data_IF_071959781525
#
_entry.id   IF_071959781525
#
_cell.length_a   1.000
_cell.length_b   1.000
_cell.length_c   1.000
_cell.angle_alpha   90.00
_cell.angle_beta   90.00
_cell.angle_gamma   90.00
#
_symmetry.space_group_name_H-M   'P 1'
#
loop_
_entity.id
_entity.type
_entity.pdbx_description
1 polymer ?
#
# COMPACT_ATOMS: atom_id res chain seq x y z
N UNK A 1 2.46 -23.66 -0.15
CA UNK A 1 2.90 -23.90 1.32
C UNK A 1 1.89 -24.42 2.37
N UNK A 2 0.78 -23.68 2.36
CA UNK A 2 -0.61 -24.60 2.97
C UNK A 2 -0.74 -25.97 2.89
N UNK A 3 -0.25 -26.52 1.80
CA UNK A 3 -0.30 -28.27 1.62
C UNK A 3 0.66 -28.55 2.75
N UNK A 4 1.72 -27.97 3.01
CA UNK A 4 3.82 -28.86 3.58
C UNK A 4 3.50 -28.11 5.25
N UNK A 5 2.85 -26.82 5.27
CA UNK A 5 2.97 -25.85 6.77
C UNK A 5 2.08 -26.15 7.38
N UNK A 6 2.01 -26.55 8.75
CA UNK A 6 0.89 -26.65 9.00
C UNK A 6 0.43 -25.11 9.89
N UNK A 7 1.39 -24.18 10.31
CA UNK A 7 0.93 -22.66 11.11
C UNK A 7 0.59 -22.35 9.77
N UNK A 8 0.78 -21.87 8.60
CA UNK A 8 -0.01 -21.44 7.14
C UNK A 8 -1.60 -22.06 7.07
N UNK A 9 -1.47 -23.09 7.09
CA UNK A 9 -2.94 -23.64 7.11
C UNK A 9 -3.84 -23.75 8.04
N UNK A 10 -3.22 -23.25 9.00
CA UNK A 10 -4.19 -22.95 10.32
C UNK A 10 -4.43 -21.20 10.01
N UNK A 11 -3.64 -20.21 9.65
CA UNK A 11 -3.41 -19.23 9.63
C UNK A 11 -4.55 -18.64 8.37
N UNK A 12 -4.90 -19.63 7.33
CA UNK A 12 -5.61 -19.46 6.03
C UNK A 12 -6.94 -19.66 6.40
N UNK A 13 -7.02 -21.06 7.11
CA UNK A 13 -7.91 -21.51 7.58
C UNK A 13 -9.08 -20.57 8.59
N UNK A 14 -8.11 -20.20 9.56
CA UNK A 14 -8.68 -19.07 10.14
C UNK A 14 -9.64 -17.63 9.59
N UNK A 15 -8.73 -17.49 8.81
CA UNK A 15 -8.89 -16.31 7.74
C UNK A 15 -9.72 -16.33 6.90
N UNK A 16 -10.00 -17.83 6.32
CA UNK A 16 -11.37 -18.23 5.51
C UNK A 16 -12.89 -18.22 5.66
N UNK A 17 -12.20 -18.68 7.63
CA UNK A 17 -13.50 -18.97 8.40
C UNK A 17 -13.91 -17.34 9.25
N UNK A 18 -12.64 -16.26 9.20
CA UNK A 18 -13.77 -14.67 9.10
C UNK A 18 -14.15 -14.53 8.41
N UNK A 19 -13.99 -14.89 7.01
CA UNK A 19 -14.88 -14.11 5.70
C UNK A 19 -16.42 -14.86 5.87
N UNK A 20 -16.50 -16.41 5.80
CA UNK A 20 -17.08 -16.86 6.01
C UNK A 20 -18.72 -16.43 7.10
N UNK A 21 -18.45 -16.03 7.77
CA UNK A 21 -18.75 -15.72 9.32
C UNK A 21 -19.78 -14.70 9.21
N UNK A 22 -19.19 -13.59 7.73
CA UNK A 22 -20.05 -12.61 7.45
C UNK A 22 -21.25 -12.96 6.63
N UNK A 23 -21.55 -13.50 6.06
CA UNK A 23 -22.35 -14.65 5.06
C UNK A 23 -23.01 -16.02 5.86
N UNK A 24 -22.73 -16.72 6.75
CA UNK A 24 -23.10 -17.97 7.57
C UNK A 24 -22.46 -17.72 8.93
N UNK A 25 -23.40 -16.98 9.61
CA UNK A 25 -22.93 -17.04 10.88
C UNK A 25 -23.10 -17.81 12.20
N UNK A 26 -23.05 -19.25 11.70
CA UNK A 26 -22.78 -20.41 12.45
C UNK A 26 -22.16 -20.61 13.79
N UNK A 27 -22.61 -20.83 14.95
CA UNK A 27 -21.60 -21.16 16.39
C UNK A 27 -20.23 -22.12 15.61
N UNK A 28 -20.85 -23.05 14.87
CA UNK A 28 -19.81 -24.64 14.48
C UNK A 28 -18.87 -23.90 13.75
N UNK A 29 -19.34 -22.96 12.57
CA UNK A 29 -17.63 -22.10 11.70
C UNK A 29 -16.97 -21.24 12.66
N UNK A 30 -17.75 -20.00 13.93
CA UNK A 30 -17.08 -19.48 14.58
C UNK A 30 -16.60 -20.29 15.33
N UNK A 31 -16.71 -21.61 16.33
CA UNK A 31 -15.77 -22.42 16.61
C UNK A 31 -14.36 -22.84 16.11
N UNK A 32 -14.53 -23.26 15.12
CA UNK A 32 -13.46 -23.92 13.99
C UNK A 32 -12.63 -22.45 13.52
N UNK A 33 -13.01 -22.07 13.63
CA UNK A 33 -12.10 -20.82 12.83
C UNK A 33 -11.48 -20.34 13.65
N UNK A 34 -11.81 -20.00 15.22
CA UNK A 34 -11.60 -19.85 16.48
C UNK A 34 -10.31 -20.70 16.88
N UNK A 35 -10.54 -21.82 16.50
CA UNK A 35 -9.85 -22.70 16.36
C UNK A 35 -8.41 -23.22 16.05
N UNK A 36 -8.35 -22.84 14.62
CA UNK A 36 -7.51 -22.59 13.80
C UNK A 36 -6.53 -21.51 13.86
N UNK A 37 -7.11 -20.04 14.41
CA UNK A 37 -6.33 -18.85 15.09
C UNK A 37 -5.71 -19.48 15.89
N UNK A 38 -6.30 -19.89 16.86
CA UNK A 38 -5.35 -20.12 18.47
C UNK A 38 -4.29 -21.28 17.72
N UNK A 39 -4.85 -22.26 16.99
CA UNK A 39 -3.50 -22.97 16.51
C UNK A 39 -2.59 -22.21 15.70
N UNK A 40 -2.82 -21.58 15.13
CA UNK A 40 -1.80 -20.58 14.47
C UNK A 40 -0.59 -19.69 14.94
N UNK A 41 -1.54 -18.68 16.20
CA UNK A 41 -0.44 -18.40 16.95
C UNK A 41 -0.11 -19.35 17.98
N UNK A 42 0.08 -20.03 18.58
CA UNK A 42 0.45 -21.51 19.07
C UNK A 42 1.67 -21.57 18.19
N UNK A 43 1.45 -21.68 16.80
CA UNK A 43 2.70 -22.44 15.99
C UNK A 43 3.44 -21.36 15.63
N UNK A 44 3.11 -20.13 15.24
CA UNK A 44 3.87 -19.06 14.94
C UNK A 44 4.77 -18.80 16.31
N UNK A 45 3.93 -18.61 17.30
CA UNK A 45 5.23 -18.47 18.71
C UNK A 45 5.90 -19.53 18.82
N UNK A 46 5.71 -20.57 18.66
CA UNK A 46 6.83 -21.52 18.64
C UNK A 46 8.07 -20.96 17.44
N UNK A 47 7.63 -21.14 16.35
CA UNK A 47 8.32 -20.83 15.35
C UNK A 47 9.25 -19.61 15.66
N UNK A 48 8.92 -18.49 16.18
CA UNK A 48 9.60 -17.33 16.40
C UNK A 48 10.18 -17.27 17.38
N UNK A 49 10.13 -18.24 18.56
CA UNK A 49 10.92 -18.71 19.74
C UNK A 49 12.31 -18.89 18.65
N UNK A 50 12.08 -20.56 18.32
CA UNK A 50 13.01 -21.09 17.71
C UNK A 50 14.02 -20.33 16.84
N UNK A 51 13.47 -19.24 15.99
CA UNK A 51 14.28 -18.28 15.24
C UNK A 51 15.25 -17.18 15.94
N UNK A 52 14.64 -17.06 16.83
CA UNK A 52 15.85 -16.74 18.30
C UNK A 52 16.79 -16.99 18.50
N UNK A 53 16.96 -18.46 18.85
CA UNK A 53 18.42 -19.45 19.03
C UNK A 53 18.75 -19.78 17.41
N UNK A 54 17.84 -19.97 16.41
CA UNK A 54 18.69 -20.54 15.17
C UNK A 54 18.03 -19.32 14.07
N UNK A 55 19.00 -18.99 13.28
CA UNK A 55 18.26 -18.02 11.98
C UNK A 55 17.65 -19.38 11.18
N UNK A 56 16.42 -18.74 10.78
CA UNK A 56 15.44 -19.94 9.92
C UNK A 56 16.05 -19.61 8.23
N UNK A 57 15.61 -20.97 8.08
CA UNK A 57 15.69 -21.60 6.39
C UNK A 57 15.02 -20.48 5.82
N UNK A 58 15.75 -20.66 5.04
CA UNK A 58 14.69 -19.71 3.65
C UNK A 58 13.37 -20.07 3.64
N UNK A 59 12.66 -21.14 3.82
CA UNK A 59 11.69 -21.86 3.60
C UNK A 59 10.81 -21.87 4.88
N UNK A 60 11.31 -22.02 5.95
CA UNK A 60 10.78 -21.57 7.03
C UNK A 60 10.46 -20.33 7.37
N UNK A 61 11.26 -19.05 7.10
CA UNK A 61 11.02 -17.84 7.16
C UNK A 61 9.47 -17.70 6.15
N UNK A 62 10.23 -18.11 4.89
CA UNK A 62 8.61 -17.89 3.89
C UNK A 62 7.30 -18.00 4.31
N UNK A 63 7.11 -19.62 4.99
CA UNK A 63 6.33 -19.76 5.74
C UNK A 63 5.78 -18.73 6.90
N UNK A 64 7.10 -18.25 8.05
CA UNK A 64 6.54 -17.82 9.38
C UNK A 64 5.68 -16.11 8.58
N UNK A 65 6.50 -15.31 7.69
CA UNK A 65 5.89 -14.41 7.16
C UNK A 65 4.87 -14.30 6.08
N UNK A 66 3.94 -15.71 5.56
CA UNK A 66 2.92 -15.98 5.10
C UNK A 66 2.05 -16.23 6.30
N UNK A 67 2.47 -16.87 7.17
CA UNK A 67 1.46 -17.25 8.98
C UNK A 67 1.36 -15.78 8.84
N UNK A 68 1.96 -15.10 9.47
CA UNK A 68 2.12 -13.84 9.79
C UNK A 68 1.24 -12.58 8.69
N UNK A 69 1.05 -12.66 7.32
CA UNK A 69 0.74 -11.71 7.02
C UNK A 69 -0.92 -12.43 7.01
N UNK A 70 -1.19 -13.46 6.63
CA UNK A 70 -2.40 -13.87 7.12
C UNK A 70 -3.39 -13.36 8.46
N UNK A 71 -2.24 -13.79 9.70
CA UNK A 71 -2.93 -13.15 10.66
C UNK A 71 -3.23 -11.63 10.89
N UNK A 72 -2.08 -11.20 10.18
CA UNK A 72 -2.57 -9.42 10.35
C UNK A 72 -3.67 -9.27 9.33
N UNK A 73 -4.03 -9.70 7.99
CA UNK A 73 -5.12 -9.67 7.50
C UNK A 73 -6.40 -10.19 8.46
N UNK A 74 -6.91 -10.78 9.75
CA UNK A 74 -7.76 -11.05 10.34
C UNK A 74 -7.76 -10.04 10.96
N UNK A 75 -6.56 -9.20 11.73
CA UNK A 75 -6.58 -7.90 12.82
C UNK A 75 -7.23 -6.91 11.77
N UNK A 76 -6.86 -6.49 9.94
CA UNK A 76 -7.22 -5.61 9.32
C UNK A 76 -8.48 -5.44 9.31
N UNK A 77 -9.47 -6.68 8.85
CA UNK A 77 -10.30 -6.81 8.62
C UNK A 77 -11.70 -7.37 9.91
N UNK A 78 -11.23 -7.46 11.06
CA UNK A 78 -11.72 -7.00 12.00
C UNK A 78 -11.48 -5.81 13.02
N UNK A 79 -12.06 -4.81 12.71
CA UNK A 79 -11.99 -3.18 13.14
C UNK A 79 -12.99 -3.40 14.64
N UNK A 80 -13.24 -4.10 15.01
CA UNK A 80 -13.94 -4.72 16.14
C UNK A 80 -12.96 -5.04 17.46
N UNK A 81 -11.94 -6.02 16.62
CA UNK A 81 -10.89 -6.17 17.65
C UNK A 81 -9.60 -5.49 17.70
N UNK A 82 -9.33 -3.71 17.20
CA UNK A 82 -8.37 -2.95 16.78
C UNK A 82 -8.21 -2.39 18.78
N UNK A 83 -6.76 -2.54 18.97
CA UNK A 83 -6.60 -1.83 19.90
C UNK A 83 -6.97 0.12 20.15
N UNK A 84 -6.98 0.38 21.16
CA UNK A 84 -7.19 1.82 21.61
C UNK A 84 -6.53 2.67 20.15
N UNK A 85 -7.23 3.87 20.18
CA UNK A 85 -6.03 5.00 19.50
C UNK A 85 -4.57 5.12 19.61
N UNK A 86 -4.27 5.30 21.15
CA UNK A 86 -3.07 5.53 21.89
C UNK A 86 -2.13 4.16 21.47
N UNK A 87 -2.43 2.84 21.36
CA UNK A 87 -1.63 1.68 20.53
C UNK A 87 -1.11 1.55 19.34
N UNK A 88 -0.23 0.58 19.17
CA UNK A 88 0.32 0.46 17.93
C UNK A 88 -1.09 -0.42 17.74
N UNK A 89 -1.50 -0.21 16.45
CA UNK A 89 -2.28 -1.75 15.69
C UNK A 89 -1.27 -2.86 15.69
N UNK A 90 -2.12 -4.34 15.82
CA UNK A 90 -1.28 -5.70 15.77
C UNK A 90 -1.24 -5.62 14.75
N UNK A 91 -1.86 -5.48 13.54
CA UNK A 91 -2.00 -5.86 12.11
C UNK A 91 -0.01 -5.35 11.36
N UNK A 92 0.08 -4.19 12.16
CA UNK A 92 1.23 -3.13 11.70
C UNK A 92 2.76 -3.60 12.59
N UNK A 93 1.88 -4.02 13.74
CA UNK A 93 3.37 -5.04 14.52
C UNK A 93 3.60 -6.38 14.50
N UNK A 94 2.67 -6.76 13.35
CA UNK A 94 3.24 -8.11 12.16
C UNK A 94 3.31 -7.37 11.22
N UNK A 95 3.20 -6.86 10.64
CA UNK A 95 3.73 -6.36 9.64
C UNK A 95 5.50 -5.87 9.53
N UNK A 96 5.41 -5.09 10.59
CA UNK A 96 7.08 -4.97 11.17
C UNK A 96 7.59 -6.08 11.21
N UNK A 97 7.18 -6.80 12.03
CA UNK A 97 8.07 -8.33 12.42
C UNK A 97 8.35 -9.09 11.22
N UNK A 98 6.86 -9.41 10.52
CA UNK A 98 7.58 -9.81 9.09
C UNK A 98 8.33 -9.20 7.69
N UNK A 99 8.59 -8.11 8.22
CA UNK A 99 9.73 -7.49 7.45
C UNK A 99 11.14 -7.48 8.25
N UNK A 100 10.73 -7.40 9.40
CA UNK A 100 12.39 -7.90 10.16
C UNK A 100 12.65 -9.42 9.70
N UNK A 101 12.02 -10.43 9.55
CA UNK A 101 11.58 -11.84 9.12
C UNK A 101 12.98 -11.67 7.64
N UNK A 102 12.25 -10.77 6.43
CA UNK A 102 12.49 -10.79 5.88
C UNK A 102 14.12 -10.09 5.50
N UNK A 103 14.00 -8.92 6.42
CA UNK A 103 15.32 -8.25 6.59
C UNK A 103 16.07 -9.39 7.16
N UNK A 104 16.54 -10.20 7.82
CA UNK A 104 16.89 -11.08 8.74
C UNK A 104 17.71 -12.16 7.83
N UNK A 105 16.47 -12.67 6.82
CA UNK A 105 16.81 -13.76 5.71
C UNK A 105 17.37 -13.68 4.55
N UNK A 106 17.48 -11.96 4.17
CA UNK A 106 17.91 -11.65 3.06
C UNK A 106 18.88 -12.53 2.06
N UNK A 107 19.11 -13.21 1.01
CA UNK A 107 20.59 -13.53 0.53
C UNK A 107 21.00 -12.65 0.00
N UNK A 108 20.43 -11.18 0.40
CA UNK A 108 21.76 -10.40 -0.48
C UNK A 108 22.94 -10.35 -0.08
N UNK A 109 23.33 -10.97 1.33
CA UNK A 109 25.11 -11.72 1.98
C UNK A 109 25.79 -12.15 0.48
N UNK A 110 24.54 -13.04 -0.18
CA UNK A 110 25.26 -14.43 -1.06
C UNK A 110 25.59 -13.68 -1.71
N UNK A 111 24.94 -12.69 -2.65
CA UNK A 111 24.67 -12.49 -3.97
C UNK A 111 25.28 -10.73 -4.61
N UNK A 112 25.51 -10.31 -3.40
CA UNK A 112 26.19 -8.73 -3.89
C UNK A 112 24.83 -7.83 -4.44
N UNK A 113 24.26 -8.39 -5.54
CA UNK A 113 23.24 -7.24 -6.17
C UNK A 113 21.97 -7.86 -6.29
N UNK A 114 20.73 -7.42 -6.20
CA UNK A 114 19.39 -7.43 -6.22
C UNK A 114 19.33 -8.52 -7.26
N UNK A 115 19.47 -8.06 -8.21
CA UNK A 115 19.88 -8.92 -9.63
C UNK A 115 19.67 -9.58 -9.42
N UNK A 116 20.46 -10.39 -9.15
CA UNK A 116 21.39 -11.71 -8.98
C UNK A 116 20.20 -12.91 -7.72
N UNK A 117 19.51 -12.19 -7.19
CA UNK A 117 18.19 -12.98 -6.71
C UNK A 117 17.17 -13.38 -7.42
N UNK A 118 16.94 -14.49 -6.88
CA UNK A 118 16.05 -15.10 -7.88
C UNK A 118 15.01 -15.74 -7.13
N UNK A 119 13.97 -14.48 -6.47
CA UNK A 119 12.88 -15.09 -5.83
C UNK A 119 11.73 -15.91 -6.00
N UNK A 120 11.09 -16.89 -5.61
CA UNK A 120 10.20 -17.79 -5.66
C UNK A 120 8.82 -16.68 -5.67
N UNK A 121 7.62 -16.83 -6.78
CA UNK A 121 6.26 -16.44 -6.69
C UNK A 121 5.90 -16.24 -5.11
N UNK A 122 5.90 -17.43 -4.71
CA UNK A 122 5.08 -17.23 -3.15
C UNK A 122 6.37 -16.34 -1.87
N UNK A 123 7.26 -16.33 -2.24
CA UNK A 123 8.37 -15.29 -1.90
C UNK A 123 8.50 -13.56 -1.93
N UNK A 124 8.02 -13.67 -3.03
CA UNK A 124 7.91 -11.96 -3.90
C UNK A 124 6.23 -11.80 -3.78
N UNK A 125 5.50 -12.77 -3.36
CA UNK A 125 3.94 -12.43 -2.70
C UNK A 125 4.26 -12.21 -1.59
N UNK A 126 5.07 -12.45 -0.39
CA UNK A 126 5.11 -12.58 1.03
C UNK A 126 5.87 -11.43 1.00
N UNK A 127 6.60 -10.88 0.42
CA UNK A 127 7.32 -9.65 0.38
C UNK A 127 6.58 -8.71 0.23
N UNK A 128 5.48 -8.73 -0.88
CA UNK A 128 5.01 -7.31 -0.85
C UNK A 128 3.71 -7.59 -0.35
N UNK A 129 3.34 -8.64 0.06
CA UNK A 129 2.22 -8.39 1.37
C UNK A 129 2.78 -7.75 2.87
N UNK A 130 3.80 -8.19 3.43
CA UNK A 130 4.40 -7.87 4.40
C UNK A 130 4.64 -6.02 4.09
N UNK A 131 5.54 -5.89 3.14
CA UNK A 131 5.96 -4.76 2.63
C UNK A 131 4.75 -3.50 2.95
N UNK A 132 3.46 -4.16 2.16
CA UNK A 132 2.41 -2.73 1.95
C UNK A 132 1.88 -2.73 2.88
N UNK A 133 1.78 -3.42 4.03
CA UNK A 133 1.44 -3.15 5.72
C UNK A 133 2.22 -1.99 6.15
N UNK A 134 3.30 -2.37 5.99
CA UNK A 134 4.71 -1.97 6.67
C UNK A 134 4.86 -0.10 6.23
N UNK A 135 4.87 -0.37 4.73
CA UNK A 135 5.01 0.70 3.82
C UNK A 135 3.92 2.08 4.03
N UNK A 136 2.49 1.26 3.64
CA UNK A 136 1.47 1.98 3.81
C UNK A 136 0.85 2.65 4.44
N UNK A 137 1.70 2.17 5.94
CA UNK A 137 1.31 2.69 7.31
C UNK A 137 2.10 3.95 7.30
N UNK A 138 3.38 4.37 6.53
CA UNK A 138 4.35 5.30 6.64
C UNK A 138 3.92 6.77 6.26
N UNK A 139 2.58 6.86 5.22
CA UNK A 139 1.62 8.39 4.92
C UNK A 139 1.30 8.86 5.70
N UNK A 140 0.62 8.33 6.78
CA UNK A 140 0.15 8.81 8.15
C UNK A 140 0.20 8.58 9.16
N UNK A 141 1.86 7.88 9.57
CA UNK A 141 2.25 8.13 10.53
C UNK A 141 3.50 9.32 10.81
N UNK A 142 3.85 9.85 11.74
CA UNK A 142 4.72 10.51 12.48
C UNK A 142 6.36 10.24 11.51
N UNK A 143 6.85 10.64 11.42
CA UNK A 143 8.17 10.60 10.45
C UNK A 143 9.23 9.99 11.68
N UNK A 144 9.71 8.85 11.09
CA UNK A 144 10.74 8.12 12.16
C UNK A 144 12.06 7.86 10.73
N UNK A 145 12.95 8.23 11.40
CA UNK A 145 14.12 7.64 10.18
C UNK A 145 14.49 6.05 10.18
N UNK A 146 14.24 5.54 11.88
CA UNK A 146 14.22 4.09 11.73
C UNK A 146 13.16 3.08 11.46
N UNK A 147 12.37 3.31 11.41
CA UNK A 147 11.41 3.13 10.25
C UNK A 147 11.60 2.93 8.57
N UNK A 148 12.32 3.49 8.41
CA UNK A 148 12.97 3.36 6.93
C UNK A 148 14.43 3.43 6.75
N UNK A 149 15.36 3.32 7.53
CA UNK A 149 17.07 3.09 7.86
C UNK A 149 17.41 2.64 6.35
N UNK A 150 18.57 2.89 5.99
CA UNK A 150 19.22 2.26 4.91
C UNK A 150 19.33 1.16 4.92
N UNK A 151 18.61 0.26 3.79
CA UNK A 151 18.64 -1.27 3.28
C UNK A 151 17.20 -1.56 4.11
N UNK A 152 16.13 -1.17 4.49
CA UNK A 152 14.90 -1.89 4.84
C UNK A 152 13.86 -1.62 3.58
N UNK A 153 13.31 -3.07 3.51
CA UNK A 153 12.56 -3.24 2.55
C UNK A 153 13.08 -3.04 0.84
N UNK A 154 14.97 -3.64 1.03
CA UNK A 154 15.20 -3.79 -0.17
C UNK A 154 15.07 -4.80 -0.86
N UNK A 155 14.59 -5.63 -0.42
CA UNK A 155 14.35 -7.27 -0.50
C UNK A 155 12.82 -7.07 -1.87
N UNK A 156 12.17 -6.11 -1.77
CA UNK A 156 11.74 -5.62 -3.09
C UNK A 156 12.34 -5.00 -4.14
N UNK A 157 13.34 -5.54 -4.22
CA UNK A 157 13.68 -4.56 -5.45
C UNK A 157 15.04 -6.19 -5.90
N UNK A 158 14.62 -7.53 -5.49
CA UNK A 158 15.44 -8.30 -5.63
C UNK A 158 14.55 -8.94 -6.66
N UNK A 159 14.97 -9.61 -8.26
CA UNK A 159 14.91 -10.13 -9.30
C UNK A 159 15.42 -9.25 -10.18
N UNK A 160 14.96 -9.32 -11.67
CA UNK A 160 15.21 -8.40 -12.62
C UNK A 160 14.58 -6.86 -12.56
N UNK A 161 14.72 -6.24 -13.79
CA UNK A 161 14.31 -5.11 -13.91
C UNK A 161 12.56 -5.31 -14.28
N UNK A 162 12.66 -6.38 -14.80
CA UNK A 162 11.15 -6.73 -15.53
C UNK A 162 10.76 -7.18 -14.34
N UNK A 163 10.85 -8.40 -13.69
CA UNK A 163 10.15 -8.61 -12.64
C UNK A 163 9.50 -7.77 -11.56
N UNK A 164 10.72 -6.41 -11.36
CA UNK A 164 10.60 -5.89 -9.99
C UNK A 164 9.26 -4.86 -10.51
N UNK A 165 9.21 -4.56 -11.94
CA UNK A 165 7.98 -3.82 -12.45
C UNK A 165 6.35 -4.88 -13.03
N UNK A 166 6.55 -5.91 -12.31
CA UNK A 166 5.53 -6.83 -12.22
C UNK A 166 4.43 -6.09 -11.13
N UNK A 167 3.14 -6.35 -11.82
CA UNK A 167 1.80 -6.00 -10.57
C UNK A 167 1.60 -7.56 -10.38
N UNK A 168 1.69 -8.10 -9.06
CA UNK A 168 1.66 -9.25 -8.62
C UNK A 168 -0.02 -8.92 -7.78
N UNK A 169 -0.26 -10.53 -7.65
CA UNK A 169 -2.03 -10.51 -7.54
C UNK A 169 -2.77 -10.21 -6.41
N UNK A 170 -2.26 -9.53 -5.27
CA UNK A 170 -2.75 -9.00 -4.10
C UNK A 170 -2.74 -7.42 -4.03
N UNK A 171 -2.29 -6.71 -4.61
CA UNK A 171 -1.42 -5.46 -4.13
C UNK A 171 -1.85 -3.78 -4.73
N UNK A 172 -2.03 -4.37 -6.33
CA UNK A 172 -2.38 -3.63 -7.42
C UNK A 172 -1.48 -2.54 -7.91
N UNK A 173 -0.40 -2.92 -7.22
CA UNK A 173 1.20 -2.38 -8.10
C UNK A 173 2.42 -3.14 -7.59
N UNK A 174 3.36 -2.51 -7.88
CA UNK A 174 4.86 -3.51 -8.42
C UNK A 174 5.23 -3.30 -7.25
N UNK A 175 6.49 -4.32 -6.80
CA UNK A 175 7.49 -3.70 -6.14
C UNK A 175 8.34 -2.73 -6.00
N UNK A 176 8.58 -2.11 -7.12
CA UNK A 176 9.19 -0.95 -7.56
C UNK A 176 8.95 0.11 -6.74
N UNK A 177 7.56 0.27 -6.91
CA UNK A 177 6.42 1.31 -6.77
C UNK A 177 6.26 1.17 -5.17
N UNK A 178 6.12 0.59 -4.37
CA UNK A 178 5.77 0.02 -3.11
C UNK A 178 7.12 0.60 -2.30
N UNK A 179 8.30 0.03 -3.18
CA UNK A 179 9.66 0.76 -2.44
C UNK A 179 10.17 2.07 -2.77
N UNK A 180 8.99 2.69 -3.48
CA UNK A 180 9.23 4.26 -3.78
C UNK A 180 8.37 4.92 -2.88
N UNK A 181 7.25 4.81 -2.27
CA UNK A 181 6.27 5.07 -1.04
C UNK A 181 8.04 4.90 0.23
N UNK A 182 8.44 3.67 0.18
CA UNK A 182 9.69 4.36 1.26
C UNK A 182 10.68 4.92 1.40
N UNK A 183 10.93 5.13 0.09
CA UNK A 183 12.26 6.22 -0.06
C UNK A 183 11.22 7.76 0.02
N UNK A 184 10.37 7.98 -0.32
CA UNK A 184 9.59 9.39 -0.32
C UNK A 184 9.54 9.80 1.35
N UNK A 185 9.54 8.34 2.25
CA UNK A 185 8.78 8.91 3.40
C UNK A 185 10.54 9.07 4.40
N UNK A 186 11.55 8.25 3.63
CA UNK A 186 12.51 8.27 4.62
C UNK A 186 13.54 9.53 4.25
N UNK A 187 13.28 10.22 2.53
CA UNK A 187 13.82 11.66 2.45
C UNK A 187 13.07 12.40 3.50
N UNK A 188 11.73 12.51 3.75
CA UNK A 188 10.74 13.46 4.38
C UNK A 188 11.35 13.48 5.98
N UNK A 189 11.54 12.16 6.56
CA UNK A 189 12.52 12.10 7.59
C UNK A 189 13.69 12.60 7.57
N UNK A 190 14.30 12.49 7.11
CA UNK A 190 15.97 12.66 6.64
C UNK A 190 15.76 14.73 6.72
N UNK A 191 15.03 14.90 5.90
CA UNK A 191 14.72 16.57 6.09
C UNK A 191 14.06 17.07 7.07
N UNK A 192 13.63 16.55 7.95
CA UNK A 192 12.72 16.87 9.12
C UNK A 192 13.98 16.71 9.97
N UNK A 193 14.86 15.45 10.03
CA UNK A 193 15.74 15.91 11.15
C UNK A 193 16.95 16.53 10.94
N UNK A 194 17.19 16.97 9.41
CA UNK A 194 18.23 17.64 9.13
C UNK A 194 17.97 18.33 7.96
N UNK A 195 17.75 19.71 8.60
CA UNK A 195 16.43 20.73 7.74
C UNK A 195 17.63 21.17 6.54
N UNK A 196 19.00 21.87 7.28
CA UNK A 196 19.80 22.76 6.51
C UNK A 196 21.17 22.06 5.55
N UNK A 197 21.47 20.88 6.30
CA UNK A 197 22.58 19.74 6.03
C UNK A 197 21.92 18.79 4.85
N UNK A 198 20.79 18.62 4.64
CA UNK A 198 19.80 17.74 3.71
C UNK A 198 19.52 18.68 2.40
N UNK A 199 19.90 19.65 2.30
CA UNK A 199 18.87 20.64 1.05
C UNK A 199 19.86 19.88 -0.32
N UNK A 200 20.98 19.63 -0.36
CA UNK A 200 22.22 19.10 -1.24
C UNK A 200 21.20 18.05 -1.65
N UNK A 201 21.00 16.99 -0.67
CA UNK A 201 20.62 15.98 -1.56
C UNK A 201 18.78 15.59 -1.66
N UNK A 202 18.14 16.44 -1.09
CA UNK A 202 16.71 16.81 -0.74
C UNK A 202 16.22 16.92 -2.43
N UNK A 203 16.73 17.85 -3.18
CA UNK A 203 16.62 18.78 -4.33
C UNK A 203 16.61 17.35 -5.35
N UNK A 204 17.96 16.76 -5.76
CA UNK A 204 17.95 15.93 -6.31
C UNK A 204 17.49 14.69 -6.53
N UNK A 205 16.94 14.16 -5.28
CA UNK A 205 16.40 13.09 -4.63
C UNK A 205 14.71 13.12 -5.21
N UNK A 206 14.29 14.48 -4.58
CA UNK A 206 12.90 15.17 -5.23
C UNK A 206 12.82 14.43 -6.79
N UNK A 207 13.99 15.21 -7.79
CA UNK A 207 13.68 15.20 -9.20
C UNK A 207 13.98 13.63 -9.38
N UNK A 208 15.21 12.98 -8.95
CA UNK A 208 14.93 11.46 -9.24
C UNK A 208 13.86 11.16 -9.26
N UNK A 209 13.08 11.28 -8.51
CA UNK A 209 12.07 9.91 -7.56
C UNK A 209 11.03 10.70 -8.43
N UNK A 210 10.91 11.84 -8.85
CA UNK A 210 9.91 12.26 -10.19
C UNK A 210 9.93 11.97 -11.33
N UNK A 211 11.07 11.85 -11.76
CA UNK A 211 11.27 11.14 -12.77
C UNK A 211 11.17 10.24 -13.16
N UNK A 212 12.02 9.06 -11.69
CA UNK A 212 11.40 7.51 -11.81
C UNK A 212 9.79 7.31 -12.43
N UNK A 213 9.24 7.95 -11.24
CA UNK A 213 6.97 7.74 -10.60
C UNK A 213 7.04 8.03 -12.50
N UNK A 214 7.48 9.54 -13.06
CA UNK A 214 7.08 9.78 -14.16
C UNK A 214 6.80 8.42 -15.14
N UNK A 215 8.07 8.26 -15.26
CA UNK A 215 8.05 6.89 -16.19
C UNK A 215 7.93 5.69 -15.81
N UNK A 216 7.98 4.71 -14.59
CA UNK A 216 7.42 3.63 -14.08
C UNK A 216 6.07 3.41 -14.90
N UNK A 217 6.77 2.31 -15.46
CA UNK A 217 5.50 1.26 -16.07
C UNK A 217 5.26 0.01 -15.18
N UNK A 218 4.23 -0.44 -15.26
CA UNK A 218 3.86 -1.33 -14.36
C UNK A 218 3.16 -2.59 -15.33
N UNK A 219 3.65 -3.71 -15.54
CA UNK A 219 2.96 -4.63 -16.38
C UNK A 219 1.80 -5.78 -15.05
N UNK A 220 1.27 -6.46 -16.25
CA UNK A 220 0.87 -7.96 -15.55
C UNK A 220 0.64 -8.99 -16.58
N UNK A 221 0.96 -10.46 -16.19
CA UNK A 221 0.97 -11.44 -16.89
C UNK A 221 -0.57 -11.77 -17.82
N UNK A 222 -0.40 -11.35 -18.86
CA UNK A 222 -1.93 -11.75 -19.62
C UNK A 222 -1.88 -13.05 -19.95
N UNK A 223 -3.80 -13.67 -19.40
CA UNK A 223 -3.83 -14.91 -19.18
C UNK A 223 -3.72 -15.78 -20.41
N UNK A 224 -3.20 -14.74 -21.34
CA UNK A 224 -2.98 -15.49 -23.11
C UNK A 224 -1.77 -16.45 -23.71
N UNK A 225 -1.08 -15.52 -22.72
CA UNK A 225 0.39 -16.45 -23.32
C UNK A 225 0.86 -17.76 -22.95
N UNK A 226 0.09 -18.42 -23.52
CA UNK A 226 0.74 -19.10 -24.11
C UNK A 226 2.53 -19.39 -24.17
N UNK A 227 3.30 -20.28 -23.70
CA UNK A 227 4.80 -20.38 -22.96
C UNK A 227 5.66 -19.71 -24.56
N UNK A 228 4.64 -19.72 -25.82
CA UNK A 228 5.81 -19.16 -26.98
C UNK A 228 5.41 -18.16 -27.79
N UNK A 229 4.49 -17.48 -27.38
CA UNK A 229 3.79 -16.19 -28.22
C UNK A 229 4.59 -15.08 -27.25
N UNK A 230 5.63 -14.35 -27.79
CA UNK A 230 5.63 -12.92 -27.62
C UNK A 230 4.68 -12.23 -26.82
N UNK A 231 5.24 -11.55 -25.79
CA UNK A 231 4.39 -10.45 -25.35
C UNK A 231 3.55 -9.37 -26.54
N UNK A 232 1.97 -9.71 -26.38
CA UNK A 232 1.58 -8.95 -27.36
C UNK A 232 1.76 -7.30 -26.75
N UNK A 233 2.67 -7.06 -28.45
CA UNK A 233 2.91 -5.59 -27.72
C UNK A 233 2.12 -4.04 -27.75
N UNK A 234 1.22 -4.37 -27.93
CA UNK A 234 0.29 -2.99 -28.56
C UNK A 234 -0.23 -2.30 -27.03
N UNK A 235 -0.18 -2.77 -25.76
CA UNK A 235 -0.18 -2.05 -24.55
C UNK A 235 1.51 -2.01 -23.96
N UNK A 236 2.13 -2.29 -23.93
CA UNK A 236 3.24 -2.07 -23.55
C UNK A 236 3.72 -1.14 -23.94
N UNK A 237 3.55 -0.30 -24.83
CA UNK A 237 4.28 1.10 -25.29
C UNK A 237 3.53 2.51 -25.27
N UNK A 238 2.21 2.71 -24.77
CA UNK A 238 1.39 3.50 -24.42
C UNK A 238 1.97 4.13 -23.37
N UNK A 239 2.08 5.44 -22.70
CA UNK A 239 2.88 5.94 -21.72
C UNK A 239 1.64 6.44 -21.18
N UNK A 240 2.22 6.09 -19.65
CA UNK A 240 0.73 6.36 -18.39
C UNK A 240 -0.11 7.12 -18.78
N UNK A 241 0.11 8.34 -18.99
CA UNK A 241 -0.57 9.67 -19.23
C UNK A 241 -1.90 9.02 -20.58
N UNK A 242 -1.52 7.85 -21.17
CA UNK A 242 -2.35 7.94 -22.18
C UNK A 242 -3.47 6.91 -22.33
N UNK A 243 -2.98 5.92 -21.03
CA UNK A 243 -3.71 4.52 -20.53
C UNK A 243 -5.30 4.59 -20.60
N UNK A 244 -5.80 5.78 -20.36
CA UNK A 244 -7.31 5.90 -20.37
C UNK A 244 -8.04 6.42 -21.09
N UNK A 245 -7.67 5.99 -22.18
CA UNK A 245 -7.80 5.69 -23.95
C UNK A 245 -7.80 4.80 -24.39
N UNK A 246 -7.24 4.06 -23.90
CA UNK A 246 -6.80 2.24 -24.38
C UNK A 246 -7.49 1.13 -23.51
N UNK A 247 -8.43 1.39 -21.92
CA UNK A 247 -9.06 0.61 -21.45
C UNK A 247 -10.56 0.22 -22.32
N UNK A 248 -11.01 -0.61 -21.88
CA UNK A 248 -12.33 -0.99 -22.19
C UNK A 248 -13.46 -0.29 -21.30
N UNK A 249 -14.34 0.08 -21.77
CA UNK A 249 -15.33 0.52 -20.92
C UNK A 249 -16.56 0.15 -21.22
N UNK A 250 -17.55 0.31 -20.73
CA UNK A 250 -19.13 -0.05 -20.99
C UNK A 250 -19.60 1.30 -20.81
N UNK A 251 -21.38 1.08 -21.31
CA UNK A 251 -22.08 2.35 -21.59
C UNK A 251 -22.06 3.10 -20.46
N UNK A 252 -22.00 2.88 -19.24
CA UNK A 252 -21.76 3.91 -17.77
C UNK A 252 -20.83 4.16 -17.57
N UNK A 253 -19.59 3.77 -18.82
CA UNK A 253 -18.27 4.48 -18.49
C UNK A 253 -17.22 3.87 -17.24
N UNK A 254 -17.70 2.64 -17.03
CA UNK A 254 -16.38 1.56 -16.08
C UNK A 254 -16.41 0.63 -16.63
N UNK A 255 -15.36 0.09 -16.32
CA UNK A 255 -14.17 -1.14 -16.70
C UNK A 255 -15.03 -2.40 -17.21
N UNK A 256 -14.51 -3.10 -18.06
CA UNK A 256 -15.19 -4.44 -18.26
C UNK A 256 -13.95 -5.53 -18.14
N UNK A 257 -13.14 -5.31 -18.13
CA UNK A 257 -11.76 -6.72 -18.20
C UNK A 257 -11.06 -6.41 -16.85
N UNK A 258 -10.38 -7.62 -16.48
CA UNK A 258 -9.14 -7.32 -15.68
C UNK A 258 -7.94 -6.91 -15.97
N UNK A 259 -7.62 -6.85 -17.26
CA UNK A 259 -6.40 -6.20 -17.33
C UNK A 259 -6.66 -4.73 -17.33
N UNK A 260 -7.15 -4.11 -17.82
CA UNK A 260 -7.66 -2.63 -17.84
C UNK A 260 -8.11 -2.29 -16.64
N UNK A 261 -8.51 -2.88 -15.35
CA UNK A 261 -8.72 -2.82 -14.48
C UNK A 261 -7.35 -2.68 -13.47
N UNK A 262 -6.68 -3.85 -13.97
CA UNK A 262 -5.27 -3.52 -13.22
C UNK A 262 -4.31 -2.61 -13.15
N UNK A 263 -4.16 -2.52 -15.03
CA UNK A 263 -3.34 -1.59 -14.87
C UNK A 263 -4.08 0.22 -14.98
N UNK A 264 -5.16 -0.24 -14.69
CA UNK A 264 -5.71 1.73 -13.78
C UNK A 264 -5.89 1.95 -12.57
N UNK A 265 -5.44 0.63 -11.62
CA UNK A 265 -5.13 0.53 -10.54
C UNK A 265 -3.84 0.76 -9.97
N UNK A 266 -3.00 0.20 -10.73
CA UNK A 266 -1.61 0.25 -11.17
C UNK A 266 -1.60 1.74 -11.17
N UNK A 267 -2.25 2.30 -12.17
CA UNK A 267 -1.87 4.02 -12.76
C UNK A 267 -2.34 4.89 -11.18
N UNK A 268 -3.79 4.56 -10.57
CA UNK A 268 -4.04 5.17 -9.41
C UNK A 268 -2.85 5.21 -8.25
N UNK A 269 -2.07 3.94 -7.90
CA UNK A 269 -1.11 3.91 -6.94
C UNK A 269 0.29 4.72 -7.48
N UNK A 270 0.15 5.15 -8.94
CA UNK A 270 1.78 5.41 -9.07
C UNK A 270 0.95 7.27 -8.97
N UNK A 271 0.20 7.81 -9.37
CA UNK A 271 -0.09 9.45 -9.07
C UNK A 271 -0.24 9.27 -7.69
N UNK A 272 -0.70 8.44 -6.62
CA UNK A 272 -0.50 8.54 -5.34
C UNK A 272 0.56 8.65 -4.52
N UNK A 273 1.86 8.02 -5.28
CA UNK A 273 3.06 8.32 -5.14
C UNK A 273 3.68 9.57 -5.25
N UNK A 274 2.81 9.83 -6.70
CA UNK A 274 3.02 11.36 -7.12
C UNK A 274 2.99 12.39 -6.31
N UNK A 275 1.89 12.42 -5.67
CA UNK A 275 0.96 12.93 -4.99
C UNK A 275 1.68 13.39 -3.32
N UNK A 276 1.90 12.30 -2.82
CA UNK A 276 2.52 11.77 -1.43
C UNK A 276 3.72 12.44 -1.51
N UNK A 277 4.75 12.06 -2.68
CA UNK A 277 5.96 13.30 -2.51
C UNK A 277 5.93 14.56 -2.98
N UNK A 278 5.07 15.25 -3.56
CA UNK A 278 4.73 16.20 -3.83
C UNK A 278 4.44 16.81 -2.48
N UNK A 279 3.37 16.40 -1.90
CA UNK A 279 3.04 17.23 -0.86
C UNK A 279 3.09 16.91 0.36
N UNK A 280 4.24 15.89 0.61
CA UNK A 280 5.09 15.41 2.16
C UNK A 280 6.63 15.82 2.05
N UNK A 281 7.12 15.36 0.69
CA UNK A 281 8.56 15.61 0.88
C UNK A 281 8.97 17.14 -0.17
N UNK A 282 7.90 17.78 -0.64
CA UNK A 282 8.48 18.63 -1.62
C UNK A 282 7.47 19.83 -0.67
N UNK A 283 6.61 19.52 0.53
CA UNK A 283 6.00 20.42 0.87
C UNK A 283 4.82 21.16 0.28
N UNK A 284 4.96 20.65 -1.40
CA UNK A 284 3.56 21.85 -1.92
C UNK A 284 2.58 21.57 -0.88
N UNK A 285 1.58 22.97 -1.18
CA UNK A 285 0.46 22.97 -0.34
C UNK A 285 -0.83 22.23 -1.54
N UNK A 286 -2.28 21.50 -0.94
CA UNK A 286 -3.04 20.98 -1.51
C UNK A 286 -3.24 21.86 -2.98
N UNK A 287 -3.12 23.10 -3.25
CA UNK A 287 -4.14 24.09 -3.70
C UNK A 287 -2.53 24.44 -5.06
N UNK A 288 -1.44 23.98 -4.85
CA UNK A 288 -0.29 23.92 -6.00
C UNK A 288 -0.75 23.32 -7.16
N UNK A 289 -0.59 23.64 -8.45
CA UNK A 289 -0.82 23.35 -9.62
C UNK A 289 -0.45 21.46 -10.06
N UNK A 290 0.77 21.61 -9.70
CA UNK A 290 1.54 20.50 -9.38
C UNK A 290 0.46 19.33 -9.23
N UNK A 291 -0.29 19.44 -7.52
CA UNK A 291 -0.72 18.50 -6.89
C UNK A 291 -2.26 18.51 -7.76
N UNK A 292 -2.86 19.49 -8.27
CA UNK A 292 -4.14 19.53 -8.31
C UNK A 292 -4.24 18.76 -9.93
N UNK A 293 -3.22 18.74 -10.50
CA UNK A 293 -3.17 17.88 -11.72
C UNK A 293 -3.41 16.72 -11.37
N UNK A 294 -2.40 16.12 -10.80
CA UNK A 294 -2.03 14.59 -10.17
C UNK A 294 -3.39 14.18 -9.47
N UNK A 295 -4.05 14.99 -9.09
CA UNK A 295 -5.32 14.59 -8.04
C UNK A 295 -6.26 14.63 -9.25
N UNK A 296 -6.52 15.46 -10.08
CA UNK A 296 -7.35 15.21 -11.28
C UNK A 296 -7.20 14.29 -12.41
N UNK A 297 -6.17 13.76 -12.43
CA UNK A 297 -5.87 12.55 -13.15
C UNK A 297 -6.20 10.91 -12.00
N UNK A 298 -5.91 11.56 -10.66
CA UNK A 298 -6.18 10.11 -10.01
C UNK A 298 -7.78 10.51 -9.85
N UNK A 299 -8.35 11.26 -9.80
CA UNK A 299 -9.71 10.89 -9.84
C UNK A 299 -10.65 10.55 -10.95
N UNK A 300 -9.97 10.68 -12.29
CA UNK A 300 -10.09 10.22 -13.70
C UNK A 300 -9.85 8.22 -13.54
N UNK A 301 -8.88 8.25 -13.10
CA UNK A 301 -8.74 6.77 -12.33
C UNK A 301 -9.61 5.84 -11.55
N UNK A 302 -9.78 6.57 -10.67
CA UNK A 302 -11.28 5.73 -9.49
C UNK A 302 -12.58 6.10 -10.06
N UNK A 303 -12.83 6.93 -11.12
CA UNK A 303 -14.42 7.31 -11.61
C UNK A 303 -14.73 5.75 -12.91
N UNK A 304 -13.50 5.55 -12.85
CA UNK A 304 -13.90 4.40 -14.32
C UNK A 304 -13.64 2.72 -13.23
N UNK A 305 -13.90 2.68 -12.13
CA UNK A 305 -13.34 1.50 -11.73
C UNK A 305 -14.36 0.82 -11.22
N UNK A 306 -15.39 -0.12 -11.73
CA UNK A 306 -15.88 -0.55 -10.38
C UNK A 306 -15.80 -0.96 -8.77
N UNK A 307 -16.98 -0.90 -8.38
CA UNK A 307 -16.86 -0.76 -6.78
C UNK A 307 -17.54 -2.06 -6.69
N UNK A 308 -18.40 -2.97 -7.21
CA UNK A 308 -18.72 -4.44 -6.64
C UNK A 308 -18.72 -5.05 -8.01
N UNK A 309 -18.82 -6.35 -7.70
CA UNK A 309 -18.44 -7.47 -9.02
C UNK A 309 -17.45 -7.92 -9.08
N UNK A 310 -17.31 -8.78 -10.38
CA UNK A 310 -16.27 -9.85 -10.69
C UNK A 310 -15.14 -9.02 -10.76
N UNK A 311 -14.99 -7.53 -11.21
CA UNK A 311 -13.75 -6.55 -11.04
C UNK A 311 -13.18 -6.71 -10.07
N UNK A 312 -13.82 -5.96 -9.07
CA UNK A 312 -13.96 -5.34 -7.71
C UNK A 312 -13.42 -6.19 -6.73
N UNK A 313 -11.47 -6.33 -7.01
CA UNK A 313 -10.90 -6.96 -5.84
C UNK A 313 -9.82 -6.75 -5.42
N UNK A 314 -9.38 -7.73 -4.65
CA UNK A 314 -8.42 -7.32 -3.22
C UNK A 314 -7.56 -6.05 -3.49
N UNK A 315 -7.50 -6.11 -5.00
CA UNK A 315 -6.39 -4.95 -5.29
C UNK A 315 -6.96 -3.53 -4.95
N UNK A 316 -7.90 -3.28 -4.84
CA UNK A 316 -8.87 -2.12 -4.87
C UNK A 316 -8.07 -0.94 -4.15
N UNK A 317 -7.59 0.31 -4.83
CA UNK A 317 -7.24 1.23 -4.76
C UNK A 317 -7.41 1.69 -3.16
N UNK A 318 -7.68 1.13 -2.06
CA UNK A 318 -7.89 2.01 -0.96
C UNK A 318 -7.37 3.68 -0.81
N UNK A 319 -6.01 3.05 -0.22
CA UNK A 319 -4.75 4.25 -0.32
C UNK A 319 -4.97 5.54 -1.04
N UNK A 320 -5.34 5.36 -2.35
CA UNK A 320 -5.54 6.52 -3.50
C UNK A 320 -6.46 7.04 -3.08
N UNK A 321 -7.85 5.94 -2.90
CA UNK A 321 -8.90 6.55 -2.86
C UNK A 321 -9.52 7.47 -1.46
N UNK A 322 -9.12 6.72 -0.45
CA UNK A 322 -8.57 7.83 1.22
C UNK A 322 -7.91 9.09 0.50
N UNK A 323 -6.45 9.12 -0.21
CA UNK A 323 -5.80 10.42 -0.29
C UNK A 323 -6.45 11.31 -1.25
N UNK A 324 -7.41 10.87 -2.30
CA UNK A 324 -8.16 11.74 -3.13
C UNK A 324 -9.40 12.29 -2.27
N UNK A 325 -9.77 11.37 -1.38
CA UNK A 325 -10.84 12.14 -0.24
C UNK A 325 -10.03 13.25 0.94
N UNK A 326 -8.83 12.77 1.10
CA UNK A 326 -8.57 13.92 1.55
C UNK A 326 -8.10 15.29 1.33
N UNK A 327 -7.46 15.33 0.14
CA UNK A 327 -6.73 15.99 -0.51
C UNK A 327 -7.18 16.85 -2.02
N UNK A 328 -8.30 16.43 -1.95
CA UNK A 328 -8.97 17.39 -3.11
C UNK A 328 -10.08 18.61 -2.63
N UNK A 329 -9.63 19.50 -3.45
CA UNK A 329 -10.28 21.28 -3.22
C UNK A 329 -11.39 20.88 -4.49
N UNK A 330 -11.69 20.74 -5.56
CA UNK A 330 -12.57 20.53 -6.20
C UNK A 330 -13.93 19.40 -6.06
N UNK A 331 -15.05 20.23 -5.94
CA UNK A 331 -16.27 19.47 -5.45
C UNK A 331 -16.13 17.74 -6.25
N UNK A 332 -16.30 17.66 -7.01
CA UNK A 332 -16.25 16.76 -8.30
C UNK A 332 -15.75 15.78 -7.77
N UNK A 333 -14.02 15.84 -7.35
CA UNK A 333 -13.35 15.41 -7.16
C UNK A 333 -12.84 14.64 -5.51
N UNK A 334 -13.64 15.71 -4.66
CA UNK A 334 -14.68 15.01 -3.15
C UNK A 334 -15.52 13.91 -3.28
N UNK A 335 -16.71 14.02 -4.20
CA UNK A 335 -17.20 13.49 -4.45
C UNK A 335 -17.08 11.96 -5.11
N UNK A 336 -15.73 12.22 -5.79
CA UNK A 336 -15.73 10.93 -7.01
C UNK A 336 -14.94 9.99 -5.56
N UNK A 337 -14.35 10.43 -4.90
CA UNK A 337 -14.12 9.65 -3.43
C UNK A 337 -14.73 9.46 -2.57
N UNK A 338 -16.00 10.29 -2.10
CA UNK A 338 -16.96 9.82 -1.17
C UNK A 338 -18.39 8.40 -2.11
N UNK A 339 -18.66 8.60 -2.94
CA UNK A 339 -19.23 8.01 -3.74
C UNK A 339 -18.51 6.20 -3.76
N UNK A 340 -17.15 6.76 -4.13
CA UNK A 340 -16.31 5.43 -3.95
C UNK A 340 -16.57 4.73 -2.48
N UNK A 341 -16.49 5.37 -1.35
CA UNK A 341 -16.75 4.57 -0.36
C UNK A 341 -18.19 4.36 -0.17
N UNK A 342 -19.23 5.04 0.08
CA UNK A 342 -20.51 4.87 -0.11
C UNK A 342 -21.03 3.62 -1.03
N UNK A 343 -20.40 3.22 -2.44
CA UNK A 343 -20.49 2.25 -2.78
C UNK A 343 -19.99 0.72 -2.13
N UNK A 344 -18.90 1.00 -1.77
CA UNK A 344 -18.06 -0.27 -1.13
C UNK A 344 -18.87 -0.18 0.06
N UNK A 345 -18.89 0.25 0.99
CA UNK A 345 -19.51 0.05 2.76
C UNK A 345 -21.58 -0.10 2.48
N UNK A 346 -21.98 -0.60 1.39
CA UNK A 346 -23.12 -0.67 1.17
C UNK A 346 -23.20 -2.44 0.88
N UNK A 347 -21.96 -2.88 0.48
CA UNK A 347 -21.66 -4.21 1.02
C UNK A 347 -21.25 -4.67 2.48
N UNK A 348 -22.11 -5.48 3.01
CA UNK A 348 -21.86 -5.80 4.13
C UNK A 348 -21.00 -7.40 4.17
N UNK A 349 -19.69 -6.72 3.84
CA UNK A 349 -18.25 -7.24 4.05
C UNK A 349 -17.59 -6.98 5.21
N UNK A 350 -16.98 -7.40 6.12
CA UNK A 350 -16.08 -6.75 6.59
C UNK A 350 -14.94 -6.64 6.16
N UNK A 351 -14.08 -5.38 6.41
CA UNK A 351 -13.26 -4.40 6.24
C UNK A 351 -12.57 -2.85 7.13
N UNK A 352 -11.55 -3.14 6.40
CA UNK A 352 -10.95 -2.05 7.17
C UNK A 352 -11.49 -0.27 6.62
N UNK A 353 -12.63 -0.34 5.65
CA UNK A 353 -12.94 0.66 5.18
C UNK A 353 -14.06 1.12 5.50
N UNK A 354 -15.40 0.78 6.42
CA UNK A 354 -15.85 1.58 7.51
C UNK A 354 -15.04 2.76 8.38
N UNK A 355 -14.46 2.45 9.12
CA UNK A 355 -13.56 3.22 9.88
C UNK A 355 -12.57 3.78 8.91
N UNK A 356 -12.48 3.58 8.08
CA UNK A 356 -11.92 4.86 7.34
C UNK A 356 -12.36 5.82 6.19
N UNK A 357 -13.03 5.48 6.36
CA UNK A 357 -14.32 6.62 5.86
C UNK A 357 -14.80 7.52 6.82
N UNK A 358 -15.41 6.60 8.34
CA UNK A 358 -15.59 7.73 9.28
C UNK A 358 -14.13 8.38 9.62
N UNK A 359 -12.79 8.18 9.78
CA UNK A 359 -11.94 8.59 9.65
C UNK A 359 -11.83 9.99 8.59
N UNK A 360 -11.78 9.80 7.71
CA UNK A 360 -11.89 10.91 6.59
C UNK A 360 -13.06 11.97 6.63
N UNK A 361 -13.99 11.67 6.97
CA UNK A 361 -15.16 12.58 6.95
C UNK A 361 -14.47 13.64 8.55
N UNK A 362 -14.43 12.97 9.64
CA UNK A 362 -13.39 13.78 10.83
C UNK A 362 -12.13 14.91 10.15
N UNK A 363 -11.33 14.14 9.38
CA UNK A 363 -9.95 14.48 9.14
C UNK A 363 -10.42 16.07 8.20
N UNK A 364 -11.20 16.00 6.98
CA UNK A 364 -11.68 16.84 6.25
C UNK A 364 -12.90 17.55 7.02
N UNK A 365 -13.11 17.21 8.08
CA UNK A 365 -14.47 18.66 8.85
C UNK A 365 -13.08 19.03 9.55
N UNK A 366 -12.11 18.85 10.18
CA UNK A 366 -10.79 19.29 10.53
C UNK A 366 -10.44 20.38 9.64
N UNK A 367 -9.68 19.50 8.50
CA UNK A 367 -8.57 20.37 7.97
C UNK A 367 -8.98 21.71 7.25
N UNK A 368 -10.69 21.87 6.78
CA UNK A 368 -11.29 23.16 6.28
C UNK A 368 -10.33 24.26 6.95
N UNK A 369 -11.29 24.20 8.47
CA UNK A 369 -10.55 25.68 9.13
C UNK A 369 -9.29 25.61 9.48
N UNK A 370 -8.03 24.43 9.44
CA UNK A 370 -6.77 24.30 10.12
C UNK A 370 -5.46 24.26 9.34
N UNK A 371 -6.26 23.96 8.15
CA UNK A 371 -5.18 23.42 7.27
C UNK A 371 -5.53 24.92 5.88
N UNK A 372 -4.67 25.94 5.64
CA UNK A 372 -4.49 26.74 4.79
C UNK A 372 -3.69 26.60 3.84
N UNK A 373 -4.07 26.30 2.30
CA UNK A 373 -3.46 26.69 1.28
C UNK A 373 -2.47 28.02 0.67
N UNK A 374 -1.65 27.96 0.96
CA UNK A 374 -0.21 28.80 0.68
C UNK A 374 -0.65 29.50 -1.09
N UNK A 375 -0.87 30.49 -1.31
CA UNK A 375 -0.16 30.83 -3.08
C UNK A 375 0.93 30.18 -3.47
N UNK A 376 0.49 29.18 -4.33
CA UNK A 376 2.17 28.73 -4.42
C UNK A 376 2.94 30.12 -5.32
N UNK A 377 2.72 31.05 -5.39
CA UNK A 377 3.38 32.10 -6.35
C UNK A 377 4.61 32.62 -4.86
N UNK A 378 4.21 32.18 -3.51
CA UNK A 378 4.55 33.16 -2.32
C UNK A 378 5.47 31.25 -1.76
N UNK A 379 6.00 30.86 -2.03
CA UNK A 379 6.07 29.09 -1.45
C UNK A 379 8.00 29.92 -1.95
N UNK A 380 8.75 29.44 -0.46
CA UNK A 380 9.74 29.48 -0.29
C UNK A 380 10.66 28.83 -1.39
N UNK A 381 12.19 28.89 -1.88
CA UNK A 381 12.47 28.38 -2.66
C UNK A 381 13.19 27.28 -2.11
N UNK A 382 13.72 27.17 -0.79
CA UNK A 382 14.02 25.74 0.01
C UNK A 382 13.05 25.34 0.70
N UNK A 383 12.89 23.78 0.35
CA UNK A 383 12.06 22.93 0.72
C UNK A 383 11.50 23.28 2.10
N UNK A 384 12.53 22.85 2.86
CA UNK A 384 12.84 22.91 4.54
C UNK A 384 12.18 24.35 5.19
N UNK A 385 11.65 25.44 4.05
CA UNK A 385 11.51 26.48 4.66
C UNK A 385 9.91 26.56 4.42
N UNK A 386 9.35 25.60 3.36
CA UNK A 386 7.90 25.54 3.53
C UNK A 386 7.12 24.98 4.58
N UNK A 387 5.87 25.13 4.54
CA UNK A 387 4.98 24.81 5.80
C UNK A 387 4.67 23.50 5.34
N UNK A 388 5.41 22.43 6.39
CA UNK A 388 5.42 20.91 6.84
C UNK A 388 3.71 20.86 7.22
N UNK A 389 2.67 21.18 6.54
CA UNK A 389 1.26 21.15 6.65
C UNK A 389 1.13 19.53 6.17
N UNK A 390 1.29 18.35 6.09
CA UNK A 390 1.37 17.51 6.43
C UNK A 390 1.90 16.57 7.48
N UNK A 391 2.86 17.03 8.20
CA UNK A 391 2.71 16.53 9.60
C UNK A 391 1.91 17.32 10.61
N UNK A 392 1.78 18.08 10.42
CA UNK A 392 0.35 18.86 10.88
C UNK A 392 -1.29 17.97 10.88
N UNK A 393 -1.25 17.27 9.72
CA UNK A 393 -2.56 16.59 8.97
C UNK A 393 -1.90 15.23 9.98
N UNK A 394 -0.53 14.87 9.65
CA UNK A 394 0.08 13.21 10.56
C UNK A 394 -0.44 13.51 12.13
N UNK A 395 -0.04 14.37 12.63
CA UNK A 395 -0.01 14.98 13.99
C UNK A 395 -1.92 14.70 15.08
N UNK A 396 -2.71 15.59 13.82
CA UNK A 396 -3.89 15.24 14.32
C UNK A 396 -4.52 14.09 13.65
N UNK A 397 -4.54 13.61 12.95
CA UNK A 397 -4.97 11.80 12.79
C UNK A 397 -4.01 10.88 13.65
N UNK A 398 -3.15 11.08 14.26
CA UNK A 398 -2.39 10.27 15.35
C UNK A 398 -3.33 10.73 16.61
N UNK A 399 -3.39 11.44 17.01
CA UNK A 399 -4.20 12.07 18.13
C UNK A 399 -5.39 11.94 18.29
N UNK A 400 -6.16 11.65 17.09
CA UNK A 400 -7.46 11.56 17.29
C UNK A 400 -7.86 10.03 16.75
N UNK A 401 -7.39 9.89 15.77
CA UNK A 401 -7.50 8.07 15.26
C UNK A 401 -6.84 7.51 15.53
N UNK A 402 -5.47 7.71 15.47
CA UNK A 402 -4.50 6.69 16.22
C UNK A 402 -4.04 5.88 14.58
N UNK A 403 -3.24 4.75 14.31
CA UNK A 403 -2.65 4.59 13.04
C UNK A 403 -4.17 4.07 12.31
N UNK A 404 -4.10 4.79 11.10
CA UNK A 404 -5.21 4.19 10.23
C UNK A 404 -4.74 3.54 9.45
N UNK A 405 -5.98 2.37 9.01
CA UNK A 405 -5.44 0.79 8.02
C UNK A 405 -6.25 1.27 7.11
N UNK A 406 -5.26 1.54 6.32
CA UNK A 406 -5.47 2.22 4.52
C UNK A 406 -4.99 0.85 3.44
N UNK A 407 -4.90 -0.36 4.33
CA UNK A 407 -4.69 -1.31 3.32
C UNK A 407 -6.16 -2.81 3.25
#
# INVERSE_FOLDING_TARGET
MASKDSCVRSAILALAGTYVLDYQPRERIRQVAQRHYKNAVILLSMALKGARDQLPTENEADCMVAAMALLNMIDVVSPEQRRPPNCVPRWLEGARLACRMLDATDPGHRYWDPVNIQPSEAQTGNMIIAGRAAILALPMTPLDLAATDNHQFAWLLQGSEHDVHRVHGGCGMSPKLLHRFSQITHLSAYLSAHPIDSEFLIKPGVDKLLGDLGNLRQWTESASSSAVSRPDKSRDISLPRDLLSSIKLDKRGVIVDRESMTEVTAEAWRLAAIIYLRCRLERLPRSHPDVVSQISELAKCIRVMPTSGTFFTAQAPFFPVFLLGVLALHESHVQCALDWFHSVISTSCRSSVPPAFQALERVRAWMGPNIHDMNPSELPRRIFERYAWWETLVAHIVSTEGTLCLI
#
